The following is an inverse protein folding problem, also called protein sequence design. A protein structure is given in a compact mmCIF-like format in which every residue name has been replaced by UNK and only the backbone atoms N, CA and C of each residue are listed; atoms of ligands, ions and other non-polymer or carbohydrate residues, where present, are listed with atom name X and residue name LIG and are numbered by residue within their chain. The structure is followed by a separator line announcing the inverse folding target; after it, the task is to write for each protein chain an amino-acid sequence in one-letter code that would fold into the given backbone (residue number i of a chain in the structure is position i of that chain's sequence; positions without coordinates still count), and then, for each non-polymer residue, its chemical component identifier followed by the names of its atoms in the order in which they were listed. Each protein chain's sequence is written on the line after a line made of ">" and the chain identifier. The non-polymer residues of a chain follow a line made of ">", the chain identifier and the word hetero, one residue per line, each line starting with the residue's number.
data_IF_042469799086
#
_entry.id   IF_042469799086
#
_cell.length_a   1.000
_cell.length_b   1.000
_cell.length_c   1.000
_cell.angle_alpha   90.00
_cell.angle_beta   90.00
_cell.angle_gamma   90.00
#
_symmetry.space_group_name_H-M   'P 1'
#
loop_
_entity.id
_entity.type
_entity.pdbx_description
1 polymer ?
#
# COMPACT_ATOMS: atom_id res chain seq x y z
N UNK A 1 -10.26 -23.60 -5.02
CA UNK A 1 -9.27 -22.04 -4.64
C UNK A 1 -7.88 -22.47 -4.18
N UNK A 2 -7.06 -21.88 -4.41
CA UNK A 2 -5.16 -22.55 -3.91
C UNK A 2 -5.52 -22.00 -2.57
N UNK A 3 -5.14 -22.27 -1.16
CA UNK A 3 -5.08 -21.45 0.31
C UNK A 3 -4.28 -20.22 0.11
N UNK A 4 -4.32 -19.14 0.17
CA UNK A 4 -3.48 -18.33 0.42
C UNK A 4 -2.21 -18.43 0.89
N UNK A 5 -2.11 -19.76 2.17
CA UNK A 5 -0.58 -19.92 2.68
C UNK A 5 -0.40 -21.24 2.05
N UNK A 6 -0.76 -21.20 1.01
CA UNK A 6 0.30 -22.31 -0.23
C UNK A 6 0.84 -21.61 -0.74
N UNK A 7 0.20 -20.46 -1.60
CA UNK A 7 1.12 -19.47 -2.13
C UNK A 7 2.19 -18.24 -1.60
N UNK A 8 2.17 -18.37 -0.16
CA UNK A 8 3.08 -17.76 0.57
C UNK A 8 4.13 -18.51 0.87
N UNK A 9 4.01 -19.98 1.18
CA UNK A 9 4.49 -20.97 1.66
C UNK A 9 5.60 -21.37 0.30
N UNK A 10 5.05 -21.18 -1.26
CA UNK A 10 6.13 -21.38 -2.19
C UNK A 10 6.73 -20.49 -2.48
N UNK A 11 6.55 -19.05 -2.22
CA UNK A 11 7.23 -18.02 -2.31
C UNK A 11 8.58 -18.26 -1.55
N UNK A 12 7.97 -17.99 -0.23
CA UNK A 12 9.19 -18.72 0.84
C UNK A 12 10.38 -19.05 0.58
N UNK A 13 10.00 -20.59 -0.03
CA UNK A 13 10.42 -21.57 -0.37
C UNK A 13 11.45 -20.93 -1.26
N UNK A 14 11.13 -20.76 -2.66
CA UNK A 14 11.53 -19.88 -4.06
C UNK A 14 12.66 -18.88 -3.75
N UNK A 15 12.51 -18.23 -2.75
CA UNK A 15 12.99 -16.76 -2.58
C UNK A 15 14.22 -17.08 -1.30
N UNK A 16 15.21 -16.42 -1.65
CA UNK A 16 16.79 -16.19 -0.89
C UNK A 16 16.36 -15.30 0.02
N UNK A 17 15.54 -13.88 -0.60
CA UNK A 17 15.21 -12.52 0.16
C UNK A 17 14.12 -12.52 -0.17
N UNK A 18 13.36 -11.96 1.35
CA UNK A 18 12.06 -11.57 0.69
C UNK A 18 11.82 -9.71 1.45
N UNK A 19 10.64 -9.13 0.13
CA UNK A 19 10.53 -7.79 -0.10
C UNK A 19 9.12 -7.91 0.85
N UNK A 20 8.70 -7.38 2.01
CA UNK A 20 7.77 -7.25 2.39
C UNK A 20 7.24 -5.40 2.09
N UNK A 21 6.00 -5.58 0.98
CA UNK A 21 5.89 -4.02 0.89
C UNK A 21 4.29 -3.50 1.56
N UNK A 22 4.07 -2.94 2.70
CA UNK A 22 4.01 -1.72 3.23
C UNK A 22 3.14 -0.54 2.22
N UNK A 23 2.04 0.03 3.10
CA UNK A 23 1.83 1.14 2.36
C UNK A 23 2.49 1.74 3.32
N UNK A 24 2.76 3.16 2.91
CA UNK A 24 3.77 4.13 4.39
C UNK A 24 2.62 4.74 4.59
N UNK A 25 1.42 5.10 4.27
CA UNK A 25 0.78 6.07 5.19
C UNK A 25 -0.14 4.82 6.60
N UNK A 26 -0.14 3.92 6.20
CA UNK A 26 -0.75 3.01 7.50
C UNK A 26 0.25 1.66 7.50
N UNK A 27 1.43 1.85 7.64
CA UNK A 27 2.43 0.90 8.03
C UNK A 27 1.85 -0.47 8.60
N UNK A 28 1.10 0.40 9.92
CA UNK A 28 0.99 -0.88 10.86
C UNK A 28 -0.16 -2.00 10.19
N UNK A 29 -1.86 -1.17 9.71
CA UNK A 29 -2.29 -1.64 9.07
C UNK A 29 -2.18 -2.60 7.94
N UNK A 30 -1.33 -1.84 7.10
CA UNK A 30 -0.57 -2.92 6.13
C UNK A 30 0.21 -4.22 6.33
N UNK A 31 0.68 -4.08 7.42
CA UNK A 31 1.49 -4.95 8.00
C UNK A 31 0.76 -6.38 8.62
N UNK A 32 0.58 -7.28 8.15
CA UNK A 32 0.33 -8.95 8.20
C UNK A 32 1.28 -9.51 9.58
N UNK A 33 0.76 -9.50 10.71
CA UNK A 33 1.62 -10.07 11.54
C UNK A 33 1.90 -11.35 11.48
N UNK A 34 0.92 -12.20 10.88
CA UNK A 34 1.32 -14.23 10.97
C UNK A 34 1.90 -14.02 9.54
N UNK A 35 2.14 -12.94 8.77
CA UNK A 35 3.31 -13.35 7.92
C UNK A 35 4.57 -13.34 8.25
N UNK A 36 4.70 -12.09 8.84
CA UNK A 36 6.24 -11.25 10.06
C UNK A 36 6.63 -12.81 10.29
N UNK A 37 5.54 -13.62 11.22
CA UNK A 37 6.27 -14.24 12.04
C UNK A 37 6.31 -15.59 11.23
N UNK A 38 5.82 -15.95 10.11
CA UNK A 38 6.13 -16.76 9.21
C UNK A 38 7.59 -16.74 8.35
N UNK A 39 7.45 -15.24 8.08
CA UNK A 39 9.01 -14.74 7.42
C UNK A 39 10.27 -14.93 8.02
N UNK A 40 10.11 -14.75 9.32
CA UNK A 40 11.13 -14.28 10.19
C UNK A 40 12.34 -14.92 10.61
N UNK A 41 12.63 -16.37 9.80
CA UNK A 41 13.67 -17.15 9.56
C UNK A 41 14.34 -17.08 8.02
N UNK A 42 13.89 -16.07 7.20
CA UNK A 42 14.52 -15.33 6.09
C UNK A 42 14.84 -13.57 6.21
N UNK A 43 15.88 -13.40 5.63
CA UNK A 43 16.43 -12.35 5.12
C UNK A 43 14.97 -11.64 4.43
N UNK A 44 14.38 -10.65 4.89
CA UNK A 44 13.46 -9.57 5.68
C UNK A 44 14.07 -8.01 4.59
N UNK A 45 13.44 -7.40 3.67
CA UNK A 45 13.55 -6.06 3.85
C UNK A 45 12.38 -5.82 3.47
N UNK A 46 11.67 -5.01 4.38
CA UNK A 46 10.41 -3.99 4.43
C UNK A 46 10.89 -3.15 3.47
N UNK A 47 9.55 -2.67 2.41
CA UNK A 47 9.28 -1.38 1.55
C UNK A 47 8.35 -0.93 1.70
N UNK A 48 8.63 0.42 2.53
CA UNK A 48 7.40 1.42 2.77
C UNK A 48 6.97 1.90 1.49
N UNK A 49 6.01 1.74 0.45
CA UNK A 49 5.89 2.03 -0.76
C UNK A 49 4.81 3.24 -0.09
N UNK A 50 5.12 4.25 -1.54
CA UNK A 50 3.73 5.52 -1.29
C UNK A 50 4.59 6.29 -0.45
N UNK A 51 5.95 6.50 -0.05
CA UNK A 51 6.40 7.28 0.68
C UNK A 51 6.21 8.91 0.09
N UNK A 52 6.22 8.97 -0.90
CA UNK A 52 5.51 10.62 -1.51
C UNK A 52 4.21 11.19 -1.04
N UNK A 53 3.98 10.33 -0.25
CA UNK A 53 2.28 10.83 0.34
C UNK A 53 2.02 11.00 1.83
N UNK A 54 3.51 10.44 2.51
CA UNK A 54 4.00 10.65 4.18
C UNK A 54 4.84 11.74 4.26
N UNK A 55 4.70 12.26 5.47
CA UNK A 55 6.15 13.16 6.13
C UNK A 55 7.02 12.44 6.63
N UNK A 56 8.55 13.03 5.90
CA UNK A 56 9.51 12.32 6.37
C UNK A 56 9.90 12.09 7.91
N UNK A 57 9.60 12.36 8.44
CA UNK A 57 9.13 12.25 9.89
C UNK A 57 8.52 11.02 10.33
N UNK A 58 7.04 10.57 10.36
CA UNK A 58 6.66 9.78 10.18
C UNK A 58 7.43 8.49 9.19
N UNK A 59 7.32 8.60 8.32
CA UNK A 59 8.82 7.74 7.76
C UNK A 59 10.54 6.95 8.88
N UNK A 60 10.51 8.15 8.97
CA UNK A 60 11.84 7.87 9.75
C UNK A 60 11.65 6.96 11.39
N UNK A 61 10.21 7.06 12.07
CA UNK A 61 9.50 6.57 12.99
C UNK A 61 9.80 5.12 12.42
N UNK A 62 9.09 4.79 11.60
CA UNK A 62 8.73 3.60 11.14
C UNK A 62 10.22 2.68 10.84
N UNK A 63 10.69 3.42 9.79
CA UNK A 63 12.71 2.82 9.83
C UNK A 63 13.23 2.51 11.30
N UNK A 64 12.99 3.43 12.00
CA UNK A 64 13.86 2.64 13.46
C UNK A 64 12.71 1.86 13.84
N UNK A 65 11.62 1.49 13.58
CA UNK A 65 11.00 0.62 14.68
C UNK A 65 11.27 -0.41 13.53
N UNK A 66 11.19 -1.23 12.55
CA UNK A 66 11.64 -1.91 11.20
C UNK A 66 12.90 -2.34 11.15
N UNK A 67 13.66 -2.04 11.25
CA UNK A 67 15.33 -2.11 11.32
C UNK A 67 15.72 -1.40 9.68
N UNK A 68 15.90 -3.25 8.76
CA UNK A 68 16.21 -3.03 7.33
C UNK A 68 14.81 -2.86 6.67
N UNK A 69 14.94 -1.11 6.59
CA UNK A 69 13.50 -0.81 5.75
C UNK A 69 14.17 0.70 4.75
N UNK A 70 13.51 0.08 3.36
CA UNK A 70 13.46 1.20 2.18
C UNK A 70 12.06 1.58 1.90
N UNK A 71 12.32 3.23 1.68
CA UNK A 71 11.38 4.18 0.96
C UNK A 71 11.62 4.19 -0.56
N UNK A 72 10.30 3.41 -1.01
CA UNK A 72 10.24 3.82 -2.04
C UNK A 72 9.19 4.09 -2.89
N UNK A 73 9.06 5.19 -4.12
CA UNK A 73 7.74 5.91 -4.17
C UNK A 73 7.66 4.90 -5.63
N UNK A 74 7.12 3.96 -6.12
CA UNK A 74 7.22 3.50 -7.40
C UNK A 74 6.48 4.10 -8.20
N UNK A 75 5.22 5.73 -8.32
CA UNK A 75 5.10 6.63 -8.83
C UNK A 75 6.23 6.91 -9.38
N UNK A 76 6.82 7.96 -8.39
CA UNK A 76 7.60 9.06 -8.55
C UNK A 76 9.50 7.84 -8.66
N UNK A 77 9.36 6.81 -8.88
CA UNK A 77 10.70 5.98 -9.31
C UNK A 77 11.71 6.05 -8.36
N UNK A 78 10.82 6.69 -7.23
CA UNK A 78 12.53 7.05 -6.32
C UNK A 78 12.92 5.66 -4.94
N UNK A 79 13.85 5.46 -4.56
CA UNK A 79 14.59 4.74 -3.38
C UNK A 79 14.28 3.10 -4.26
N UNK A 80 14.74 2.90 -5.91
CA UNK A 80 14.70 1.54 -6.37
C UNK A 80 16.36 1.29 -6.84
N UNK A 81 17.12 2.22 -6.62
CA UNK A 81 18.57 2.06 -6.93
C UNK A 81 19.39 1.34 -5.07
N UNK A 82 18.52 2.41 -3.88
CA UNK A 82 19.37 1.84 -3.19
C UNK A 82 18.21 0.42 -2.45
N UNK A 83 17.21 0.06 -3.07
CA UNK A 83 16.93 -1.20 -3.18
C UNK A 83 18.08 -2.36 -4.07
N UNK A 84 17.89 -1.91 -5.06
CA UNK A 84 18.95 -2.90 -5.39
C UNK A 84 20.36 -3.24 -4.89
N UNK A 85 21.10 -1.94 -4.57
CA UNK A 85 21.80 -2.57 -4.10
C UNK A 85 21.65 -3.07 -2.68
N UNK A 86 21.07 -2.70 -1.53
CA UNK A 86 20.34 -3.51 -0.31
C UNK A 86 20.47 -5.20 -0.79
N UNK A 87 19.65 -5.51 -1.77
CA UNK A 87 19.30 -6.93 -2.00
C UNK A 87 20.80 -7.32 -2.04
N UNK A 88 21.86 -6.77 -2.77
CA UNK A 88 23.16 -7.11 -3.70
C UNK A 88 23.48 -7.60 -2.42
N UNK A 89 23.85 -6.11 -1.06
CA UNK A 89 24.52 -6.48 0.04
C UNK A 89 24.21 -7.93 0.88
N UNK A 90 23.00 -8.12 0.75
CA UNK A 90 22.19 -9.50 1.28
C UNK A 90 22.24 -11.20 0.73
N UNK A 91 22.52 -10.69 -0.72
CA UNK A 91 22.84 -11.96 -1.57
C UNK A 91 23.96 -12.62 -0.95
N UNK A 92 23.81 -13.67 -0.81
CA UNK A 92 24.87 -15.12 -0.72
C UNK A 92 25.15 -16.00 -1.72
N UNK A 93 24.79 -15.28 -2.88
CA UNK A 93 24.69 -16.29 -3.89
C UNK A 93 25.50 -15.41 -5.40
N UNK A 94 25.35 -15.49 -6.24
CA UNK A 94 25.75 -14.77 -7.64
C UNK A 94 24.41 -14.40 -8.11
N UNK A 95 23.60 -15.39 -8.29
CA UNK A 95 22.41 -15.32 -8.80
C UNK A 95 21.16 -15.46 -7.39
N UNK A 96 20.57 -13.90 -7.40
CA UNK A 96 19.87 -14.28 -5.51
C UNK A 96 18.22 -13.90 -6.56
N UNK A 97 17.51 -14.39 -5.75
CA UNK A 97 16.13 -14.57 -5.79
C UNK A 97 15.26 -14.23 -4.79
N UNK A 98 14.14 -13.08 -4.99
CA UNK A 98 13.45 -12.35 -4.35
C UNK A 98 11.81 -12.23 -4.47
N UNK A 99 11.07 -12.90 -3.52
CA UNK A 99 9.95 -12.88 -3.47
C UNK A 99 9.51 -11.32 -2.85
N UNK A 100 8.02 -10.82 -3.16
CA UNK A 100 7.52 -9.60 -3.34
C UNK A 100 6.61 -10.10 -2.80
N UNK A 101 6.26 -9.93 -0.96
CA UNK A 101 4.66 -9.78 -0.27
C UNK A 101 4.11 -8.65 0.23
N UNK A 102 2.73 -8.72 0.62
CA UNK A 102 1.95 -7.68 0.92
C UNK A 102 0.90 -7.88 0.70
N UNK A 103 -0.11 -6.98 1.30
CA UNK A 103 -1.45 -6.56 0.78
C UNK A 103 -2.09 -6.11 -0.26
N UNK A 104 -3.25 -6.37 -1.10
CA UNK A 104 -3.38 -5.95 -2.29
C UNK A 104 -2.62 -4.27 -2.53
N UNK A 105 -2.97 -3.49 -3.73
CA UNK A 105 -2.98 -2.44 -3.78
C UNK A 105 -1.80 -2.03 -2.70
N UNK A 106 -1.21 -2.30 -2.16
CA UNK A 106 0.45 -1.64 -1.55
C UNK A 106 1.51 -0.90 -2.49
N UNK A 107 1.37 -1.69 -4.14
CA UNK A 107 2.04 -0.94 -4.86
C UNK A 107 3.17 -2.33 -5.40
N UNK A 108 3.18 -3.60 -5.15
CA UNK A 108 3.46 -4.76 -5.53
C UNK A 108 4.30 -4.61 -7.02
N UNK A 109 2.65 -4.85 -7.60
CA UNK A 109 3.17 -4.84 -9.16
C UNK A 109 3.89 -3.39 -9.74
N UNK A 110 3.57 -2.42 -9.39
CA UNK A 110 4.29 -1.41 -9.53
C UNK A 110 5.74 -1.14 -9.07
N UNK A 111 5.87 -1.30 -7.66
CA UNK A 111 7.49 -1.76 -7.34
C UNK A 111 8.27 -2.60 -8.34
N UNK A 112 7.97 -3.99 -8.88
CA UNK A 112 8.27 -5.08 -10.01
C UNK A 112 8.24 -3.71 -11.13
N UNK A 113 7.62 -3.46 -11.71
CA UNK A 113 7.57 -2.80 -12.86
C UNK A 113 8.53 -1.47 -12.88
N UNK A 114 8.81 -1.30 -11.94
CA UNK A 114 9.87 -0.01 -11.71
C UNK A 114 11.15 -0.42 -11.32
N UNK A 115 11.57 -1.96 -10.63
CA UNK A 115 12.70 -2.15 -10.49
C UNK A 115 13.08 -2.54 -11.79
N UNK A 116 12.12 -3.52 -12.52
CA UNK A 116 12.31 -4.16 -14.52
C UNK A 116 13.00 -2.36 -14.88
N UNK A 117 12.60 -1.17 -14.78
CA UNK A 117 13.64 -0.41 -15.51
C UNK A 117 13.21 -0.12 -17.20
N UNK A 118 12.19 -0.18 -17.99
CA UNK A 118 11.82 -0.51 -19.00
C UNK A 118 9.93 -0.37 -19.21
N UNK A 119 9.47 0.42 -20.20
CA UNK A 119 8.14 0.31 -20.63
C UNK A 119 7.79 -0.92 -21.02
N UNK A 120 7.83 -2.25 -19.93
CA UNK A 120 7.40 -3.43 -20.28
C UNK A 120 5.68 -4.03 -19.21
N UNK A 121 5.28 -3.02 -18.87
CA UNK A 121 3.83 -3.90 -18.85
C UNK A 121 3.26 -2.12 -19.26
N UNK A 122 1.92 -2.15 -19.75
CA UNK A 122 0.55 -1.47 -19.34
C UNK A 122 0.41 -1.77 -18.23
N UNK A 123 -0.04 -1.02 -17.48
CA UNK A 123 -1.27 -1.15 -15.99
C UNK A 123 -2.22 -1.40 -17.47
N UNK A 124 -2.76 -2.34 -17.65
CA UNK A 124 -3.60 -3.07 -18.50
C UNK A 124 -4.04 -4.53 -17.39
N UNK A 125 -5.15 -4.04 -16.94
CA UNK A 125 -6.02 -5.67 -16.42
C UNK A 125 -5.70 -6.77 -16.83
N UNK A 126 -4.72 -7.41 -17.19
CA UNK A 126 -4.45 -8.73 -17.59
C UNK A 126 -4.94 -9.89 -16.58
N UNK A 127 -6.55 -9.75 -16.57
CA UNK A 127 -6.98 -11.02 -15.98
C UNK A 127 -6.57 -11.89 -16.89
N UNK A 128 -5.64 -12.67 -17.00
CA UNK A 128 -5.66 -14.18 -17.83
C UNK A 128 -4.41 -14.42 -17.69
N UNK A 129 -3.28 -14.25 -17.32
CA UNK A 129 -1.95 -15.19 -17.38
C UNK A 129 -2.15 -15.52 -16.44
N UNK A 130 -1.64 -16.95 -15.78
CA UNK A 130 -1.21 -17.58 -14.81
C UNK A 130 -1.33 -18.89 -15.02
N UNK A 131 -0.84 -19.51 -15.67
CA UNK A 131 -0.68 -21.15 -15.74
C UNK A 131 0.73 -21.87 -15.88
N UNK A 132 1.83 -20.99 -15.81
CA UNK A 132 3.41 -21.61 -15.61
C UNK A 132 4.40 -20.51 -14.87
N UNK A 133 4.95 -21.50 -13.49
CA UNK A 133 5.62 -20.35 -12.83
C UNK A 133 6.64 -19.14 -13.31
N UNK A 134 6.51 -17.98 -13.48
CA UNK A 134 7.70 -16.92 -13.92
C UNK A 134 8.21 -15.96 -12.63
N UNK A 135 9.94 -16.33 -13.00
CA UNK A 135 10.35 -15.47 -12.55
C UNK A 135 10.97 -14.01 -13.21
N UNK A 136 10.85 -13.24 -12.97
CA UNK A 136 11.70 -12.11 -13.38
C UNK A 136 12.35 -12.04 -13.49
N UNK A 137 13.72 -11.78 -14.00
CA UNK A 137 14.50 -10.70 -14.66
C UNK A 137 15.10 -9.69 -14.22
N UNK A 138 15.55 -8.96 -12.90
CA UNK A 138 15.93 -7.54 -13.04
C UNK A 138 17.11 -7.13 -13.34
N UNK A 139 17.85 -8.04 -13.50
CA UNK A 139 19.48 -7.73 -13.33
C UNK A 139 19.88 -8.91 -13.58
N UNK A 140 21.11 -8.62 -13.67
CA UNK A 140 22.10 -10.28 -14.25
C UNK A 140 21.62 -10.84 -13.14
N UNK A 141 22.16 -10.74 -11.81
CA UNK A 141 21.82 -10.73 -10.42
C UNK A 141 20.68 -11.11 -9.71
N UNK A 142 19.92 -10.08 -10.59
CA UNK A 142 18.42 -9.98 -9.51
C UNK A 142 17.11 -10.65 -10.13
N UNK A 143 16.68 -11.31 -9.62
CA UNK A 143 15.48 -12.60 -10.09
C UNK A 143 14.26 -12.25 -9.20
N UNK A 144 12.99 -12.08 -9.16
CA UNK A 144 12.01 -11.87 -8.65
C UNK A 144 11.24 -13.07 -8.47
N UNK A 145 10.38 -13.55 -8.04
CA UNK A 145 9.53 -14.48 -7.92
C UNK A 145 8.24 -13.62 -8.07
N UNK A 146 7.63 -14.23 -9.10
CA UNK A 146 6.02 -13.77 -9.18
C UNK A 146 4.85 -13.87 -8.14
N UNK A 147 4.13 -12.89 -7.56
CA UNK A 147 3.26 -12.78 -6.25
C UNK A 147 2.20 -12.41 -7.05
N UNK A 148 1.20 -12.89 -6.69
CA UNK A 148 -0.51 -12.37 -6.63
C UNK A 148 -0.41 -10.97 -5.49
N UNK A 149 -1.28 -10.56 -5.44
CA UNK A 149 -1.54 -9.56 -3.96
C UNK A 149 -2.40 -10.39 -3.61
N UNK A 150 -1.79 -10.85 -2.33
CA UNK A 150 -2.41 -11.60 -1.28
C UNK A 150 -3.13 -11.04 0.23
N UNK A 151 -4.72 -11.38 0.06
CA UNK A 151 -5.24 -11.03 0.99
C UNK A 151 -5.23 -12.02 1.98
N UNK A 152 -5.03 -11.92 3.10
CA UNK A 152 -5.02 -12.71 4.31
C UNK A 152 -6.82 -13.56 4.92
N UNK A 153 -6.97 -14.90 4.07
CA UNK A 153 -8.48 -14.97 4.06
C UNK A 153 -9.23 -14.66 4.98
N UNK A 154 -8.40 -14.52 6.12
CA UNK A 154 -8.98 -14.36 8.14
C UNK A 154 -9.36 -12.76 7.79
N UNK A 155 -8.72 -12.01 7.06
CA UNK A 155 -8.89 -10.50 7.73
C UNK A 155 -10.57 -10.22 6.78
N UNK A 156 -11.29 -9.38 7.83
CA UNK A 156 -12.60 -9.30 7.87
C UNK A 156 -13.15 -7.96 8.19
N UNK A 157 -12.19 -7.25 8.77
CA UNK A 157 -12.37 -5.44 8.78
C UNK A 157 -12.09 -4.67 7.90
N UNK A 158 -13.88 -4.51 7.23
CA UNK A 158 -13.63 -3.75 6.04
C UNK A 158 -12.95 -2.48 6.08
N UNK A 159 -12.94 -1.67 7.29
CA UNK A 159 -12.74 -0.50 7.39
C UNK A 159 -11.04 -0.50 7.25
N UNK A 160 -10.62 -1.27 8.24
CA UNK A 160 -9.21 -1.81 7.48
C UNK A 160 -8.73 -1.79 6.52
N UNK A 161 -9.44 -2.55 5.69
CA UNK A 161 -9.15 -3.82 4.02
C UNK A 161 -9.30 -1.81 3.30
N UNK A 162 -10.24 -0.80 3.82
CA UNK A 162 -10.98 0.11 2.85
C UNK A 162 -9.37 1.26 3.07
N UNK A 163 -9.30 1.40 4.42
CA UNK A 163 -8.09 2.51 4.49
C UNK A 163 -6.85 2.23 4.28
N UNK A 164 -6.27 0.83 3.97
CA UNK A 164 -4.98 0.45 3.19
C UNK A 164 -5.40 0.00 1.73
N UNK A 165 -6.48 0.29 1.07
CA UNK A 165 -6.91 0.33 -0.17
C UNK A 165 -7.16 -1.60 -0.95
N UNK A 166 -7.38 -1.82 0.08
CA UNK A 166 -7.50 -3.56 0.17
C UNK A 166 -8.68 -3.52 -0.99
N UNK A 167 -9.89 -3.11 -0.18
CA UNK A 167 -11.48 -2.90 -0.26
C UNK A 167 -11.30 -1.95 -1.13
N UNK A 168 -12.16 -1.59 -2.74
CA UNK A 168 -12.33 -0.60 -3.19
C UNK A 168 -13.37 0.51 -2.44
N UNK A 169 -13.09 1.76 -2.41
CA UNK A 169 -14.27 2.49 -1.90
C UNK A 169 -15.90 2.85 -2.54
N UNK A 170 -16.09 1.56 -3.89
CA UNK A 170 -17.48 1.80 -4.06
C UNK A 170 -17.95 0.62 -3.21
N UNK A 171 -16.99 -0.34 -3.02
CA UNK A 171 -17.76 -1.61 -2.39
C UNK A 171 -17.58 -1.60 -0.54
N UNK A 172 -17.12 -0.59 -0.25
CA UNK A 172 -17.53 -0.36 1.42
C UNK A 172 -18.87 0.12 1.36
N UNK A 173 -19.57 -1.00 2.64
CA UNK A 173 -20.89 -0.57 3.03
C UNK A 173 -20.99 1.10 3.85
N UNK A 174 -20.32 1.04 4.90
CA UNK A 174 -20.30 2.15 5.36
C UNK A 174 -19.37 3.40 5.23
N UNK A 175 -19.19 3.40 3.95
CA UNK A 175 -18.15 4.69 3.66
C UNK A 175 -17.89 5.78 4.71
N UNK A 176 -19.23 6.10 5.09
CA UNK A 176 -18.98 7.53 6.41
C UNK A 176 -18.05 6.67 7.79
N UNK A 177 -18.62 5.91 8.23
CA UNK A 177 -17.84 5.20 9.56
C UNK A 177 -15.87 5.68 8.75
N UNK A 178 -16.05 4.68 8.12
CA UNK A 178 -14.45 4.40 7.37
C UNK A 178 -13.55 5.89 6.94
N UNK A 179 -14.75 6.62 6.38
CA UNK A 179 -13.77 8.12 6.30
C UNK A 179 -13.92 8.93 7.55
N UNK A 180 -14.58 9.01 8.44
CA UNK A 180 -14.48 9.91 10.12
C UNK A 180 -13.32 8.84 10.97
N UNK A 181 -13.24 7.37 10.49
CA UNK A 181 -11.64 7.20 11.19
C UNK A 181 -10.58 7.79 10.26
N UNK A 182 -10.77 7.47 8.77
CA UNK A 182 -9.20 8.23 8.12
C UNK A 182 -9.39 9.80 8.56
N UNK A 183 -10.20 10.83 8.69
CA UNK A 183 -10.30 11.91 9.48
C UNK A 183 -9.45 11.92 10.63
N UNK A 184 -10.05 11.15 11.50
CA UNK A 184 -9.56 11.04 12.93
C UNK A 184 -7.72 10.68 12.69
N UNK A 185 -7.78 9.56 12.05
CA UNK A 185 -6.33 9.25 12.10
C UNK A 185 -5.32 9.93 11.07
N UNK A 186 -5.83 10.54 10.07
CA UNK A 186 -5.18 11.57 9.28
C UNK A 186 -5.63 13.68 9.06
N UNK A 187 -5.91 13.51 10.21
CA UNK A 187 -6.97 14.71 9.99
C UNK A 187 -6.08 16.12 9.41
N UNK A 188 -5.10 16.15 9.69
CA UNK A 188 -4.51 16.99 9.06
C UNK A 188 -4.50 17.26 7.56
N UNK A 189 -3.42 16.09 7.25
CA UNK A 189 -3.53 15.77 5.83
C UNK A 189 -4.90 15.75 5.17
N UNK A 190 -6.01 15.55 5.58
CA UNK A 190 -7.14 15.71 5.20
C UNK A 190 -7.86 17.15 4.98
N UNK A 191 -7.45 17.68 6.22
CA UNK A 191 -7.66 19.12 6.56
C UNK A 191 -7.01 20.04 5.56
N UNK A 192 -5.91 19.59 5.28
CA UNK A 192 -4.88 20.55 4.40
C UNK A 192 -5.06 20.41 2.69
N UNK A 193 -5.85 18.93 2.65
CA UNK A 193 -5.94 18.65 0.94
C UNK A 193 -7.01 19.15 0.51
N UNK A 194 -8.25 19.57 1.74
CA UNK A 194 -9.73 20.00 1.25
C UNK A 194 -9.24 21.46 1.31
N UNK A 195 -8.72 21.82 1.96
CA UNK A 195 -8.40 23.11 2.59
C UNK A 195 -9.45 23.62 3.82
N UNK A 196 -10.08 22.79 4.70
CA UNK A 196 -10.94 23.09 5.75
C UNK A 196 -9.96 23.23 7.09
N UNK A 197 -11.33 23.81 7.74
CA UNK A 197 -10.37 23.49 9.52
C UNK A 197 -10.35 22.37 10.22
N UNK A 198 -9.28 22.61 10.99
CA UNK A 198 -8.64 21.55 11.62
C UNK A 198 -9.82 21.66 12.50
N UNK A 199 -10.65 20.97 12.85
CA UNK A 199 -11.73 20.69 14.10
C UNK A 199 -11.64 19.46 14.68
N UNK A 200 -12.06 19.56 15.86
CA UNK A 200 -12.00 18.60 16.99
C UNK A 200 -13.08 17.44 16.12
N UNK A 201 -14.19 17.59 16.17
CA UNK A 201 -14.99 16.38 15.44
C UNK A 201 -14.72 16.07 14.24
N UNK A 202 -14.53 14.75 13.74
CA UNK A 202 -13.89 13.97 12.53
C UNK A 202 -15.17 14.23 11.66
N UNK A 203 -16.75 14.52 12.29
CA UNK A 203 -17.81 14.75 11.58
C UNK A 203 -18.28 15.82 11.38
N UNK A 204 -17.89 16.85 12.07
CA UNK A 204 -17.78 18.60 11.52
C UNK A 204 -16.79 18.46 10.38
N UNK A 205 -15.55 18.30 10.48
CA UNK A 205 -15.01 18.01 9.63
C UNK A 205 -15.58 17.51 8.30
N UNK A 206 -16.42 16.51 8.31
CA UNK A 206 -16.65 15.90 7.37
C UNK A 206 -18.13 16.72 6.31
N UNK A 207 -18.48 17.11 7.28
CA UNK A 207 -19.81 18.30 6.84
C UNK A 207 -19.06 19.41 6.32
N UNK A 208 -17.71 20.15 6.91
CA UNK A 208 -17.71 21.16 6.06
C UNK A 208 -16.94 20.93 5.07
N UNK A 209 -16.39 19.77 4.20
CA UNK A 209 -15.89 18.97 3.31
C UNK A 209 -17.11 19.17 2.48
N UNK A 210 -18.27 18.70 3.00
CA UNK A 210 -19.55 18.42 1.84
C UNK A 210 -20.25 19.79 1.31
N UNK A 211 -19.97 20.83 2.74
CA UNK A 211 -20.62 22.21 2.28
C UNK A 211 -19.60 22.80 1.35
N UNK A 212 -18.47 22.57 1.39
CA UNK A 212 -17.58 23.34 0.44
C UNK A 212 -17.57 22.91 -0.85
N UNK A 213 -17.78 21.32 -1.20
CA UNK A 213 -17.41 20.86 -2.50
C UNK A 213 -18.80 20.52 -2.75
N UNK A 214 -19.80 21.32 -2.49
CA UNK A 214 -21.26 21.56 -2.77
C UNK A 214 -21.89 19.81 -3.10
N UNK A 215 -21.58 19.46 -1.84
CA UNK A 215 -22.18 17.86 -1.86
C UNK A 215 -23.66 17.83 -0.44
N UNK A 216 -24.71 18.37 -1.52
CA UNK A 216 -25.97 18.91 -0.63
C UNK A 216 -26.78 17.67 -1.48
N UNK A 217 -27.55 17.37 -0.29
CA UNK A 217 -29.07 16.49 -0.16
C UNK A 217 -29.98 17.64 -0.66
N UNK A 218 -31.24 17.12 -0.97
CA UNK A 218 -32.27 18.58 -1.16
C UNK A 218 -32.79 18.95 0.26
N UNK A 219 -32.96 20.54 0.61
CA UNK A 219 -32.72 21.22 1.13
C UNK A 219 -31.71 21.69 1.81
N UNK A 220 -30.77 21.53 1.29
CA UNK A 220 -28.89 22.12 1.87
C UNK A 220 -28.85 21.07 2.71
N UNK A 221 -28.92 20.19 2.93
CA UNK A 221 -28.59 19.26 4.43
C UNK A 221 -27.28 18.51 3.60
N UNK A 222 -26.23 18.51 4.46
CA UNK A 222 -24.79 17.91 3.69
C UNK A 222 -24.99 16.32 3.35
N UNK A 223 -24.56 15.84 2.20
CA UNK A 223 -24.78 14.69 1.66
C UNK A 223 -23.04 13.77 2.39
N UNK A 224 -23.18 13.17 3.40
CA UNK A 224 -22.60 12.36 4.25
C UNK A 224 -21.80 11.88 3.53
N UNK A 225 -22.56 10.47 2.73
CA UNK A 225 -21.89 9.11 2.28
C UNK A 225 -21.65 9.53 0.69
N UNK A 226 -22.18 10.58 0.31
CA UNK A 226 -21.33 11.20 -1.30
C UNK A 226 -20.01 11.92 -1.01
N UNK A 227 -20.14 12.32 0.19
CA UNK A 227 -18.64 13.43 0.51
C UNK A 227 -17.58 12.25 1.26
N UNK A 228 -18.34 11.04 2.11
CA UNK A 228 -17.34 9.64 2.70
C UNK A 228 -16.70 9.03 1.56
N UNK A 229 -17.41 9.26 0.39
CA UNK A 229 -17.05 7.89 -1.04
C UNK A 229 -15.87 8.79 -1.57
N UNK A 230 -15.61 10.34 -1.60
CA UNK A 230 -14.82 10.92 -2.40
C UNK A 230 -14.18 11.28 -1.63
N UNK A 231 -14.05 11.20 -0.35
CA UNK A 231 -12.84 11.33 0.49
C UNK A 231 -11.82 9.86 0.53
N UNK A 232 -12.72 8.92 0.29
CA UNK A 232 -12.27 7.32 0.33
C UNK A 232 -11.47 7.03 -1.21
N UNK A 233 -12.17 7.66 -2.11
CA UNK A 233 -11.74 7.48 -3.65
C UNK A 233 -10.35 8.15 -3.83
N UNK A 234 -10.11 9.25 -3.04
CA UNK A 234 -9.17 10.67 -3.45
C UNK A 234 -8.25 10.13 -2.76
N UNK A 235 -8.02 9.35 -1.26
CA UNK A 235 -7.10 8.80 -0.61
C UNK A 235 -6.96 7.65 -0.95
N UNK A 236 -7.47 6.86 -1.41
CA UNK A 236 -7.24 5.55 -2.58
C UNK A 236 -6.65 5.53 -3.96
N UNK A 237 -6.99 6.94 -4.54
CA UNK A 237 -6.01 7.62 -5.54
C UNK A 237 -4.54 8.18 -5.30
N UNK A 238 -4.60 8.40 -3.96
CA UNK A 238 -2.76 8.76 -3.53
C UNK A 238 -2.98 10.45 -4.03
N UNK A 239 -4.35 10.97 -4.12
CA UNK A 239 -4.18 12.62 -4.21
C UNK A 239 -4.45 13.44 -2.99
N UNK A 240 -4.66 12.54 -1.70
CA UNK A 240 -4.28 13.28 -0.58
C UNK A 240 -2.58 13.10 -0.26
N UNK A 241 -1.70 14.71 -0.59
CA UNK A 241 -0.58 14.75 -0.49
C UNK A 241 -0.77 15.47 0.14
N UNK A 242 0.26 15.49 1.50
CA UNK A 242 0.92 16.15 2.60
C UNK A 242 1.64 17.26 1.19
N UNK A 243 1.09 18.67 1.31
CA UNK A 243 2.61 19.62 0.79
C UNK A 243 3.27 19.91 1.58
N UNK A 244 4.34 20.15 1.49
CA UNK A 244 5.74 20.31 2.47
C UNK A 244 5.39 22.30 3.00
#
# INVERSE_FOLDING_TARGET
>A
MKNFWDIIKRVIKDSDILLLVLDARFPELSSNKELREKTSHRPIIYILNKCDLVEKAELEKWKKKLGNCIFVSSREKFGTTILKKKILSLARKEKVTVGVLGYPNTGKSSLINTLKGRKSAKTSSISGYTKRRQTLKISERIYLVDTPGVLPYMEKDETKLALINALDFNKVKDPDLVALELIETKKRTICSYYRVEELEDSYDILESIAIKYNKLQKGGVPDIISTAKMILKDWQQGKTKVRP
#
